data_IF_153569174598
#
_entry.id   IF_153569174598
#
_cell.length_a   1.000
_cell.length_b   1.000
_cell.length_c   1.000
_cell.angle_alpha   90.00
_cell.angle_beta   90.00
_cell.angle_gamma   90.00
#
_symmetry.space_group_name_H-M   'P 1'
#
loop_
_entity.id
_entity.type
_entity.pdbx_description
1 polymer ?
#
# COMPACT_ATOMS: atom_id res chain seq x y z
N UNK A 1 -10.52 -10.85 -10.88
CA UNK A 1 -10.63 -10.19 -12.66
C UNK A 1 -9.60 -10.02 -13.17
N UNK A 2 -9.91 -10.40 -14.35
CA UNK A 2 -8.64 -10.60 -15.63
C UNK A 2 -7.77 -9.37 -16.12
N UNK A 3 -6.70 -9.66 -17.00
CA UNK A 3 -5.83 -8.58 -17.49
C UNK A 3 -5.84 -7.14 -17.54
N UNK A 4 -7.44 -6.82 -17.95
CA UNK A 4 -7.80 -5.40 -18.23
C UNK A 4 -8.51 -4.85 -17.32
N UNK A 5 -8.78 -5.59 -15.78
CA UNK A 5 -8.97 -5.01 -14.60
C UNK A 5 -7.63 -4.25 -13.91
N UNK A 6 -6.42 -4.78 -14.16
CA UNK A 6 -5.27 -4.19 -13.74
C UNK A 6 -5.12 -3.23 -14.39
N UNK A 7 -5.16 -3.07 -15.92
CA UNK A 7 -4.84 -1.87 -16.65
C UNK A 7 -5.69 -0.73 -16.40
N UNK A 8 -6.86 -0.76 -16.19
CA UNK A 8 -7.63 0.28 -15.81
C UNK A 8 -7.16 1.18 -14.17
N UNK A 9 -6.56 0.12 -13.13
CA UNK A 9 -5.88 0.61 -12.35
C UNK A 9 -4.38 1.68 -12.86
N UNK A 10 -3.82 1.00 -13.82
CA UNK A 10 -2.18 1.51 -14.01
C UNK A 10 -3.04 3.18 -14.97
N UNK A 11 -4.16 3.13 -15.70
CA UNK A 11 -4.56 4.13 -16.11
C UNK A 11 -4.76 5.73 -15.52
N UNK A 12 -5.67 4.76 -14.38
CA UNK A 12 -6.35 5.52 -13.23
C UNK A 12 -4.90 6.21 -12.84
N UNK A 13 -4.14 5.68 -12.23
CA UNK A 13 -2.96 6.22 -11.23
C UNK A 13 -2.06 7.06 -12.36
N UNK A 14 -1.72 6.85 -13.53
CA UNK A 14 -0.98 7.76 -14.49
C UNK A 14 -2.05 9.11 -14.54
N UNK A 15 -3.63 9.24 -14.59
CA UNK A 15 -4.43 10.20 -14.58
C UNK A 15 -4.17 10.55 -13.58
N UNK A 16 -3.73 10.27 -12.28
CA UNK A 16 -4.15 10.76 -11.17
C UNK A 16 -2.51 11.70 -11.21
N UNK A 17 -1.26 11.01 -11.37
CA UNK A 17 -0.38 11.51 -11.01
C UNK A 17 -0.21 12.53 -12.20
N UNK A 18 -0.34 12.93 -13.31
CA UNK A 18 -0.88 13.51 -14.14
C UNK A 18 -1.49 15.32 -13.74
N UNK A 19 -2.84 14.96 -12.79
CA UNK A 19 -3.78 15.73 -12.29
C UNK A 19 -3.25 16.39 -11.21
N UNK A 20 -2.28 15.44 -10.20
CA UNK A 20 -1.73 16.03 -8.79
C UNK A 20 -0.60 17.06 -9.44
N UNK A 21 0.53 17.04 -10.58
CA UNK A 21 1.35 18.00 -11.60
C UNK A 21 0.61 19.30 -11.52
N UNK A 22 -0.42 18.59 -12.61
CA UNK A 22 -1.53 20.15 -13.12
C UNK A 22 -1.25 20.94 -11.61
N UNK A 23 -2.02 20.38 -10.82
CA UNK A 23 -2.46 20.82 -9.45
C UNK A 23 -1.16 21.42 -8.65
N UNK A 24 -0.02 21.17 -8.73
CA UNK A 24 0.69 21.27 -8.15
C UNK A 24 1.05 20.69 -6.48
N UNK A 25 -0.23 19.65 -6.22
CA UNK A 25 -0.11 18.77 -5.62
C UNK A 25 0.87 17.29 -5.09
N UNK A 26 1.48 16.57 -4.22
CA UNK A 26 2.21 15.96 -4.10
C UNK A 26 1.55 14.79 -4.53
N UNK A 27 2.67 14.52 -5.16
CA UNK A 27 2.73 13.49 -6.48
C UNK A 27 2.09 11.74 -5.63
N UNK A 28 0.91 11.53 -6.36
CA UNK A 28 0.14 10.38 -5.78
C UNK A 28 1.31 9.32 -5.60
N UNK A 29 1.64 8.74 -4.69
CA UNK A 29 2.42 7.72 -4.08
C UNK A 29 2.71 7.37 -2.69
N UNK A 30 3.36 6.70 -1.95
CA UNK A 30 3.52 6.36 -0.42
C UNK A 30 4.13 7.40 -0.27
N UNK A 31 3.99 8.55 0.64
CA UNK A 31 4.78 9.34 1.84
C UNK A 31 5.82 8.57 2.32
N UNK A 32 6.95 8.57 1.97
CA UNK A 32 8.02 8.64 2.72
C UNK A 32 8.11 8.63 4.57
N UNK A 33 8.17 7.64 5.41
CA UNK A 33 8.10 8.38 6.95
C UNK A 33 9.47 8.50 7.25
N UNK A 34 9.66 9.44 8.08
CA UNK A 34 10.67 9.96 8.78
C UNK A 34 11.45 8.89 9.72
N UNK A 35 10.25 7.94 10.47
CA UNK A 35 10.79 6.66 11.17
C UNK A 35 10.18 5.66 10.77
N UNK A 36 10.36 4.53 11.13
CA UNK A 36 10.21 3.45 10.61
C UNK A 36 8.68 2.97 10.95
N UNK A 37 7.57 2.78 10.09
CA UNK A 37 6.76 3.10 10.21
C UNK A 37 5.41 1.56 9.58
N UNK A 38 3.83 1.52 10.62
CA UNK A 38 3.29 0.56 9.29
C UNK A 38 2.64 1.72 8.33
N UNK A 39 2.40 1.28 7.15
CA UNK A 39 1.99 1.39 5.82
C UNK A 39 0.56 0.98 6.13
N UNK A 40 -0.31 1.83 6.27
CA UNK A 40 -2.37 1.61 6.08
C UNK A 40 -2.54 1.89 4.68
N UNK A 41 -3.44 1.36 3.76
CA UNK A 41 -3.85 2.03 3.02
C UNK A 41 -5.07 1.04 2.28
N UNK A 42 -6.10 1.36 1.43
CA UNK A 42 -7.34 0.54 0.73
C UNK A 42 -6.22 -0.46 0.11
N UNK A 43 -5.72 -0.16 -0.71
CA UNK A 43 -4.93 -0.73 -2.10
C UNK A 43 -3.66 0.22 -2.32
N UNK A 44 -2.96 -0.84 -2.91
CA UNK A 44 -1.21 -0.39 -3.40
C UNK A 44 -1.62 -0.74 -4.70
N UNK A 45 -1.30 0.56 -5.96
CA UNK A 45 -0.43 -0.05 -6.92
C UNK A 45 0.70 -1.09 -7.17
N UNK A 46 1.22 -1.79 -7.99
CA UNK A 46 2.26 -2.40 -7.93
C UNK A 46 3.56 -1.17 -8.55
N UNK A 47 3.66 0.28 -9.00
CA UNK A 47 4.98 0.68 -8.99
C UNK A 47 5.09 1.53 -7.20
N UNK A 48 4.21 1.92 -6.25
CA UNK A 48 4.22 2.07 -5.50
C UNK A 48 4.72 1.04 -4.42
N UNK A 49 4.01 -0.36 -4.45
CA UNK A 49 4.75 -1.25 -3.22
C UNK A 49 5.87 -1.85 -4.14
N UNK A 50 6.32 -1.60 -5.02
CA UNK A 50 7.87 -2.01 -5.38
C UNK A 50 9.04 -0.69 -5.26
N UNK A 51 8.21 0.77 -4.79
CA UNK A 51 9.14 1.71 -4.14
C UNK A 51 9.47 1.69 -2.53
N UNK A 52 8.97 0.97 -2.16
CA UNK A 52 9.06 0.40 -0.62
C UNK A 52 10.38 0.19 0.25
N UNK A 53 10.42 1.12 0.80
CA UNK A 53 11.95 0.96 1.85
C UNK A 53 11.73 0.13 2.85
N UNK A 54 11.88 -0.84 3.03
CA UNK A 54 11.86 -2.11 4.07
C UNK A 54 12.48 -1.65 5.24
N UNK A 55 13.05 -0.87 5.27
CA UNK A 55 14.08 0.19 6.27
C UNK A 55 13.32 0.83 7.06
N UNK A 56 12.38 1.20 6.56
CA UNK A 56 11.54 2.75 6.77
C UNK A 56 9.91 1.73 6.78
N UNK A 57 9.42 0.84 6.02
CA UNK A 57 8.15 0.50 6.24
C UNK A 57 8.60 -1.43 6.48
N UNK A 58 7.64 -1.05 8.07
CA UNK A 58 7.95 -2.30 9.13
C UNK A 58 7.31 -3.06 8.37
N UNK A 59 5.91 -2.72 8.27
CA UNK A 59 4.66 -3.65 7.63
C UNK A 59 3.97 -3.03 7.34
N UNK A 60 3.07 -4.03 6.54
CA UNK A 60 1.78 -3.31 5.62
C UNK A 60 0.63 -3.60 6.27
N UNK A 61 -0.31 -3.26 5.95
CA UNK A 61 -1.93 -3.35 6.15
C UNK A 61 -2.73 -2.25 5.16
N UNK A 62 -3.79 -3.50 4.48
CA UNK A 62 -4.87 -3.14 3.38
C UNK A 62 -6.05 -3.44 3.38
N UNK A 63 -6.87 -2.35 3.48
CA UNK A 63 -8.50 -3.11 3.52
C UNK A 63 -9.07 -3.29 2.17
N UNK A 64 -8.20 -3.09 1.50
CA UNK A 64 -9.09 -4.43 -0.07
C UNK A 64 -7.32 -5.37 -0.46
N UNK A 65 -7.97 -6.12 -1.10
CA UNK A 65 -7.03 -7.16 -1.81
C UNK A 65 -7.41 -8.90 -1.29
N UNK A 66 -6.41 -9.86 -1.66
CA UNK A 66 -6.08 -10.99 -1.11
C UNK A 66 -4.96 -11.98 -0.97
N UNK A 67 -5.16 -12.60 -0.54
CA UNK A 67 -4.12 -13.55 -0.38
C UNK A 67 -2.48 -13.72 -1.73
N UNK A 68 -3.49 -13.43 -2.40
CA UNK A 68 -2.95 -13.43 -3.82
C UNK A 68 -2.96 -12.26 -4.97
N UNK A 69 -3.15 -11.06 -4.29
CA UNK A 69 -2.96 -10.00 -4.71
C UNK A 69 -1.78 -9.25 -4.88
N UNK A 70 -1.53 -8.38 -5.76
CA UNK A 70 0.10 -7.65 -6.31
C UNK A 70 0.39 -7.65 -4.91
N UNK A 71 0.27 -6.48 -4.00
CA UNK A 71 0.51 -5.99 -3.10
C UNK A 71 0.94 -7.18 -2.41
N UNK A 72 -0.05 -8.25 -1.73
CA UNK A 72 0.41 -9.67 -1.24
C UNK A 72 1.81 -10.22 -1.28
N UNK A 73 2.34 -10.25 -3.12
CA UNK A 73 2.95 -10.86 -3.50
C UNK A 73 3.98 -10.03 -3.78
N UNK A 74 3.85 -8.70 -3.60
CA UNK A 74 5.43 -7.93 -3.84
C UNK A 74 6.02 -7.27 -2.91
N UNK A 75 5.20 -7.78 -1.16
CA UNK A 75 5.25 -7.46 -0.14
C UNK A 75 6.27 -8.88 0.68
N UNK A 76 5.69 -10.10 -0.41
CA UNK A 76 6.41 -10.94 0.73
C UNK A 76 7.64 -11.42 -0.18
N UNK A 77 7.61 -10.45 -1.18
CA UNK A 77 9.06 -10.54 -2.20
C UNK A 77 10.37 -9.35 -1.13
N UNK A 78 9.27 -8.24 -1.14
CA UNK A 78 10.50 -7.78 -0.18
C UNK A 78 10.96 -8.16 1.46
N UNK A 79 10.02 -9.23 1.58
CA UNK A 79 10.24 -9.80 3.03
C UNK A 79 9.41 -8.93 4.20
N UNK A 80 8.31 -7.87 3.64
CA UNK A 80 7.79 -7.12 4.67
C UNK A 80 6.47 -8.18 5.28
N UNK A 81 6.06 -8.10 6.41
CA UNK A 81 4.99 -8.35 7.24
C UNK A 81 3.68 -7.38 6.21
N UNK A 82 2.92 -8.56 6.05
CA UNK A 82 1.80 -7.84 4.94
C UNK A 82 0.21 -8.50 5.70
N UNK A 83 -0.56 -7.84 5.83
CA UNK A 83 -1.75 -8.16 5.83
C UNK A 83 -2.81 -7.42 5.30
N UNK A 84 -3.78 -8.18 4.85
CA UNK A 84 -4.84 -7.80 3.99
C UNK A 84 -6.57 -7.78 4.21
N UNK A 85 -7.18 -7.43 3.20
CA UNK A 85 -8.51 -7.39 4.17
C UNK A 85 -8.50 -6.70 5.20
N UNK A 86 -7.95 -5.99 5.52
CA UNK A 86 -8.27 -5.52 7.21
C UNK A 86 -9.27 -4.54 7.26
N UNK A 87 -10.28 -5.07 8.50
CA UNK A 87 -11.55 -4.24 8.44
C UNK A 87 -11.16 -2.88 9.53
N UNK A 88 -11.85 -1.74 9.26
CA UNK A 88 -11.48 -0.37 10.46
C UNK A 88 -10.11 0.01 10.56
N UNK A 89 -9.35 -0.48 9.00
CA UNK A 89 -7.87 0.57 8.76
C UNK A 89 -8.05 1.65 9.01
N UNK A 90 -9.40 2.43 8.24
CA UNK A 90 -9.56 3.97 8.13
C UNK A 90 -9.69 4.15 9.18
N UNK A 91 -10.37 3.41 10.35
CA UNK A 91 -10.45 4.64 11.82
C UNK A 91 -9.14 4.37 13.05
N UNK A 92 -7.77 4.05 12.24
CA UNK A 92 -7.03 3.99 12.85
C UNK A 92 -5.97 5.21 12.53
N UNK A 93 -5.53 6.31 13.79
CA UNK A 93 -5.10 7.72 13.34
C UNK A 93 -3.37 7.21 13.03
N UNK A 94 -3.37 8.31 12.04
CA UNK A 94 -1.76 8.32 11.77
C UNK A 94 -1.01 8.67 13.17
N UNK A 95 0.25 8.31 13.26
CA UNK A 95 0.71 7.99 14.47
C UNK A 95 0.46 7.22 15.69
N UNK A 96 -0.91 6.68 15.31
CA UNK A 96 -0.84 4.85 16.52
C UNK A 96 0.16 4.03 16.40
N UNK A 97 0.42 3.45 17.47
CA UNK A 97 1.17 2.30 17.52
C UNK A 97 0.04 1.19 17.36
N UNK A 98 0.69 0.07 16.58
CA UNK A 98 0.19 -1.08 15.83
C UNK A 98 1.13 -1.81 15.99
N UNK A 99 0.71 -3.25 15.77
CA UNK A 99 1.00 -4.88 16.15
C UNK A 99 0.25 -5.49 14.68
N UNK A 100 1.59 -5.67 13.88
CA UNK A 100 1.22 -6.09 12.84
C UNK A 100 1.79 -7.95 12.93
N UNK A 101 0.76 -9.07 12.71
CA UNK A 101 1.15 -9.90 13.34
C UNK A 101 0.76 -10.97 11.75
N UNK A 102 1.71 -10.99 10.63
CA UNK A 102 1.56 -11.20 9.06
C UNK A 102 1.80 -13.62 9.38
N UNK A 103 1.84 -13.35 10.55
CA UNK A 103 1.75 -15.31 10.73
C UNK A 103 -0.14 -15.48 11.22
N UNK A 104 -0.60 -14.57 12.03
CA UNK A 104 -2.08 -14.87 12.38
C UNK A 104 -2.68 -13.99 11.27
N UNK A 105 -2.46 -13.50 10.74
CA UNK A 105 -3.04 -12.01 10.12
C UNK A 105 -3.99 -10.98 10.89
N UNK A 106 -3.39 -10.24 11.98
CA UNK A 106 -3.97 -9.51 13.07
C UNK A 106 -3.03 -8.28 12.75
#
# INVERSE_FOLDING_TARGET
GGLMAERVTDLRDIRNRVVAELKGLPEPGVPVPDEPSILCAEDLAPADTAGLDPTLIVALATTLGGPTSHTAIIARQLGIPCIVAVTGLDDVPAGAMALVDGTLGT
#
